data_IF_394115068427
#
_entry.id   IF_394115068427
#
_cell.length_a   1.000
_cell.length_b   1.000
_cell.length_c   1.000
_cell.angle_alpha   90.00
_cell.angle_beta   90.00
_cell.angle_gamma   90.00
#
_symmetry.space_group_name_H-M   'P 1'
#
loop_
_entity.id
_entity.type
_entity.pdbx_description
1 polymer ?
#
# COMPACT_ATOMS: atom_id res chain seq x y z
N UNK A 1 0.51 -18.13 -1.44
CA UNK A 1 0.18 -16.54 -1.01
C UNK A 1 -0.10 -16.14 0.32
N UNK A 2 -0.10 -15.20 0.87
CA UNK A 2 -0.57 -15.07 1.99
C UNK A 2 -1.56 -13.73 2.05
N UNK A 3 -2.14 -13.33 1.02
CA UNK A 3 -3.14 -12.19 0.82
C UNK A 3 -4.05 -12.68 1.86
N UNK A 4 -5.04 -13.64 2.33
CA UNK A 4 -5.80 -13.87 3.18
C UNK A 4 -5.42 -13.96 4.47
N UNK A 5 -4.20 -14.55 5.05
CA UNK A 5 -3.68 -13.94 6.07
C UNK A 5 -3.38 -12.78 6.73
N UNK A 6 -2.74 -11.50 5.46
CA UNK A 6 -3.16 -10.51 6.16
C UNK A 6 -4.29 -9.72 6.43
N UNK A 7 -5.54 -10.26 5.44
CA UNK A 7 -6.34 -9.99 5.25
C UNK A 7 -6.75 -10.38 7.09
N UNK A 8 -7.05 -11.69 7.23
CA UNK A 8 -7.54 -12.03 8.38
C UNK A 8 -6.58 -11.21 9.57
N UNK A 9 -5.56 -11.47 9.76
CA UNK A 9 -4.87 -10.30 10.63
C UNK A 9 -5.35 -9.04 11.01
N UNK A 10 -5.30 -8.78 9.81
CA UNK A 10 -6.23 -6.88 10.30
C UNK A 10 -7.93 -6.86 10.43
N UNK A 11 -8.16 -7.90 9.79
CA UNK A 11 -9.77 -7.74 10.45
C UNK A 11 -9.71 -8.32 12.02
N UNK A 12 -8.80 -9.49 12.67
CA UNK A 12 -8.95 -9.55 14.10
C UNK A 12 -7.88 -8.43 14.99
N UNK A 13 -7.27 -7.67 14.03
CA UNK A 13 -6.80 -6.47 15.30
C UNK A 13 -7.47 -4.94 15.09
N UNK A 14 -8.12 -4.85 14.03
CA UNK A 14 -9.24 -3.65 14.18
C UNK A 14 -10.39 -4.10 15.45
N UNK A 15 -10.34 -5.60 16.46
CA UNK A 15 -11.27 -5.81 17.68
C UNK A 15 -10.02 -4.74 18.44
N UNK A 16 -9.28 -4.71 18.18
CA UNK A 16 -8.27 -3.70 19.69
C UNK A 16 -8.29 -2.14 18.77
N UNK A 17 -9.03 -1.52 18.24
CA UNK A 17 -8.96 0.14 17.84
C UNK A 17 -9.35 0.26 19.53
N UNK A 18 -10.04 0.19 20.01
CA UNK A 18 -10.93 0.90 21.15
C UNK A 18 -9.86 0.71 22.52
N UNK A 19 -8.75 -0.20 22.15
CA UNK A 19 -7.97 -0.83 23.18
C UNK A 19 -6.93 -0.23 23.25
N UNK A 20 -6.51 0.88 22.73
CA UNK A 20 -5.12 1.94 22.18
C UNK A 20 -4.71 0.83 21.15
N UNK A 21 -4.77 0.28 20.12
CA UNK A 21 -4.55 -0.12 19.01
C UNK A 21 -3.87 -1.51 18.88
N UNK A 22 -3.66 -1.98 17.66
CA UNK A 22 -2.84 -3.28 17.46
C UNK A 22 -1.42 -3.02 16.65
N UNK A 23 -0.70 -3.88 16.68
CA UNK A 23 0.93 -4.05 15.93
C UNK A 23 0.50 -5.17 15.51
N UNK A 24 0.47 -5.35 13.94
CA UNK A 24 1.25 -6.49 12.88
C UNK A 24 2.11 -6.62 12.98
N UNK A 25 2.79 -7.13 13.19
CA UNK A 25 4.19 -7.86 13.06
C UNK A 25 4.17 -8.68 11.67
N UNK A 26 5.29 -8.43 11.16
CA UNK A 26 5.89 -9.05 10.04
C UNK A 26 7.22 -9.86 10.17
N UNK A 27 7.51 -10.92 10.71
CA UNK A 27 8.73 -11.46 10.59
C UNK A 27 9.58 -11.54 9.51
N UNK A 28 10.85 -11.41 9.75
CA UNK A 28 11.88 -11.91 8.54
C UNK A 28 11.61 -12.98 8.10
N UNK A 29 11.35 -13.13 6.59
CA UNK A 29 10.88 -13.63 5.31
C UNK A 29 10.26 -13.04 4.81
N UNK A 30 10.05 -14.00 3.74
CA UNK A 30 9.47 -12.83 1.31
C UNK A 30 7.62 -13.97 1.91
N UNK A 31 7.16 -12.46 1.84
CA UNK A 31 5.52 -12.69 2.39
C UNK A 31 5.05 -12.34 0.67
N UNK A 32 5.04 -13.10 -0.08
CA UNK A 32 4.27 -12.89 -1.25
C UNK A 32 2.64 -12.76 -0.85
N UNK A 33 2.07 -11.49 -1.39
CA UNK A 33 0.73 -11.25 -1.49
C UNK A 33 0.09 -10.26 -2.73
N UNK A 34 -0.88 -10.32 -3.11
CA UNK A 34 -1.87 -9.37 -3.40
C UNK A 34 -2.48 -8.19 -2.44
N UNK A 35 -3.02 -7.52 -3.24
CA UNK A 35 -3.75 -6.45 -2.44
C UNK A 35 -4.76 -6.40 -1.46
N UNK A 36 -4.31 -5.89 0.20
CA UNK A 36 -4.90 -5.65 1.29
C UNK A 36 -5.09 -4.07 2.18
N UNK A 37 -6.06 -3.94 3.00
CA UNK A 37 -6.83 -3.00 3.23
C UNK A 37 -6.20 -2.99 4.69
N UNK A 38 -5.44 -1.82 5.05
CA UNK A 38 -5.26 -1.51 6.67
C UNK A 38 -6.61 -0.85 7.33
N UNK A 39 -6.51 -0.83 8.88
CA UNK A 39 -7.54 -0.58 9.65
C UNK A 39 -7.11 0.69 10.16
N UNK A 40 -7.24 1.33 11.01
CA UNK A 40 -7.40 2.59 12.00
C UNK A 40 -6.41 2.00 13.26
N UNK A 41 -6.26 2.55 13.87
CA UNK A 41 -5.15 2.50 15.00
C UNK A 41 -4.14 1.30 14.93
N UNK A 42 -3.51 1.08 13.73
CA UNK A 42 -3.24 -0.24 13.70
C UNK A 42 -1.27 0.16 13.21
N UNK A 43 -0.41 0.03 13.69
CA UNK A 43 1.44 -0.80 13.03
C UNK A 43 1.46 -1.75 12.26
N UNK A 44 1.76 -1.45 11.02
CA UNK A 44 2.61 -2.74 10.39
C UNK A 44 3.58 -2.20 10.48
N UNK A 45 4.41 -3.33 10.88
CA UNK A 45 5.97 -3.47 11.27
C UNK A 45 6.47 -4.39 10.57
N UNK A 46 7.52 -4.40 9.64
CA UNK A 46 8.42 -5.06 9.14
C UNK A 46 9.87 -5.27 9.51
N UNK A 47 10.05 -6.56 10.19
CA UNK A 47 11.13 -6.63 11.02
C UNK A 47 12.58 -6.50 10.00
N UNK A 48 13.62 -7.21 10.34
CA UNK A 48 14.82 -6.79 9.47
C UNK A 48 14.67 -8.40 8.46
N UNK A 49 14.71 -7.55 7.65
CA UNK A 49 14.94 -9.00 6.59
C UNK A 49 13.51 -9.28 5.98
N UNK A 50 12.50 -8.57 6.40
CA UNK A 50 11.18 -9.33 5.73
C UNK A 50 10.93 -8.29 5.15
N UNK A 51 10.30 -8.95 3.67
CA UNK A 51 10.01 -8.78 2.38
C UNK A 51 8.75 -8.72 1.93
N UNK A 52 7.66 -7.68 1.85
CA UNK A 52 6.68 -8.08 1.39
C UNK A 52 7.14 -7.77 -0.12
N UNK A 53 5.98 -9.15 -1.04
CA UNK A 53 6.22 -8.90 -2.13
C UNK A 53 5.12 -8.82 -3.03
N UNK A 54 4.66 -7.85 -3.53
CA UNK A 54 3.89 -7.75 -4.90
C UNK A 54 3.61 -8.80 -6.02
N UNK A 55 2.51 -9.48 -6.05
CA UNK A 55 1.91 -10.35 -6.92
C UNK A 55 1.84 -10.44 -8.66
N UNK A 56 2.63 -10.47 -9.04
CA UNK A 56 2.51 -10.45 -10.42
C UNK A 56 0.90 -11.36 -11.33
N UNK A 57 0.28 -11.71 -10.41
CA UNK A 57 -1.13 -12.08 -11.51
C UNK A 57 -1.94 -11.06 -10.63
N UNK A 58 -2.25 -10.57 -11.90
CA UNK A 58 -3.24 -8.77 -12.20
C UNK A 58 -4.87 -9.29 -11.17
N UNK A 59 -4.74 -10.52 -11.10
CA UNK A 59 -6.10 -10.92 -10.73
C UNK A 59 -6.33 -10.73 -9.30
N UNK A 60 -4.82 -10.97 -8.29
CA UNK A 60 -4.43 -10.65 -7.22
C UNK A 60 -4.99 -8.67 -6.91
N UNK A 61 -5.22 -7.80 -7.86
CA UNK A 61 -5.04 -6.56 -8.10
C UNK A 61 -6.62 -6.36 -8.04
N UNK A 62 -7.62 -5.75 -7.04
CA UNK A 62 -9.07 -5.68 -7.47
C UNK A 62 -9.35 -4.42 -8.13
N UNK A 63 -10.03 -4.14 -8.77
CA UNK A 63 -10.43 -2.72 -9.29
C UNK A 63 -11.41 -2.20 -8.76
N UNK A 64 -10.91 -0.93 -8.14
CA UNK A 64 -11.40 0.64 -8.00
C UNK A 64 -12.03 1.45 -8.63
N UNK A 65 -12.65 2.05 -8.31
CA UNK A 65 -13.24 3.57 -8.88
C UNK A 65 -12.05 4.80 -9.11
N UNK A 66 -12.07 5.72 -9.47
CA UNK A 66 -10.67 6.66 -9.95
C UNK A 66 -10.67 7.36 -8.65
N UNK A 67 -9.62 7.92 -7.99
CA UNK A 67 -9.58 8.88 -6.91
C UNK A 67 -10.29 10.12 -7.04
N UNK A 68 -10.97 10.94 -5.55
CA UNK A 68 -12.17 11.89 -6.15
C UNK A 68 -11.42 12.83 -6.87
N UNK A 69 -9.80 12.96 -6.22
CA UNK A 69 -8.91 13.84 -6.52
C UNK A 69 -8.66 14.75 -8.27
N UNK A 70 -8.44 13.32 -8.62
CA UNK A 70 -8.09 13.50 -10.31
C UNK A 70 -9.02 13.40 -11.21
N UNK A 71 -10.77 13.11 -10.96
CA UNK A 71 -11.22 12.64 -11.45
C UNK A 71 -11.29 11.48 -12.78
N UNK A 72 -10.18 11.54 -12.90
CA UNK A 72 -9.22 10.35 -13.89
C UNK A 72 -8.37 9.68 -13.73
N UNK A 73 -7.95 7.94 -14.19
CA UNK A 73 -7.14 7.64 -14.11
C UNK A 73 -5.50 8.39 -14.47
N UNK A 74 -4.45 7.85 -14.21
CA UNK A 74 -3.22 8.36 -13.90
C UNK A 74 -2.39 7.43 -15.40
N UNK A 75 -2.65 7.11 -15.65
CA UNK A 75 -1.92 6.14 -17.53
C UNK A 75 -3.20 6.04 -17.97
N UNK A 76 -4.40 5.37 -17.93
CA UNK A 76 -5.65 5.61 -18.62
C UNK A 76 -6.66 5.74 -17.79
N UNK A 77 -7.68 6.86 -18.97
CA UNK A 77 -9.44 7.24 -18.18
C UNK A 77 -9.94 6.06 -17.54
N UNK A 78 -10.41 6.24 -16.51
CA UNK A 78 -11.38 5.51 -16.04
C UNK A 78 -10.81 4.95 -14.60
N UNK A 79 -11.17 3.38 -14.19
CA UNK A 79 -10.83 2.42 -12.74
C UNK A 79 -9.23 2.05 -13.04
N UNK A 80 -9.09 1.45 -11.70
CA UNK A 80 -7.72 1.42 -11.31
C UNK A 80 -7.49 0.20 -10.61
N UNK A 81 -6.24 -0.50 -10.81
CA UNK A 81 -5.98 -1.12 -9.71
C UNK A 81 -5.83 -0.75 -8.70
N UNK A 82 -5.83 -1.23 -7.46
CA UNK A 82 -6.22 -1.14 -6.28
C UNK A 82 -4.91 -1.68 -5.85
N UNK A 83 -3.77 -0.19 -5.04
CA UNK A 83 -2.70 -0.46 -4.62
C UNK A 83 -2.43 -1.91 -3.94
N UNK A 84 -0.79 -1.97 -3.47
CA UNK A 84 -0.72 -3.62 -2.60
C UNK A 84 -1.26 -3.20 -1.47
N UNK A 85 -0.89 -2.05 -0.26
CA UNK A 85 -0.89 -1.46 0.97
C UNK A 85 -2.25 -0.12 0.79
N UNK A 86 -3.51 -0.06 1.22
CA UNK A 86 -4.32 0.29 1.41
C UNK A 86 -4.88 1.01 2.29
N UNK A 87 -5.41 2.01 2.45
CA UNK A 87 -6.11 2.26 3.34
C UNK A 87 -6.86 3.93 2.73
N UNK A 88 -8.21 4.10 3.34
CA UNK A 88 -9.05 4.72 3.21
C UNK A 88 -10.23 5.11 4.92
N UNK A 89 -9.68 6.41 5.05
CA UNK A 89 -10.53 7.39 5.84
C UNK A 89 -10.24 6.43 7.48
N UNK A 90 -8.85 6.15 7.63
CA UNK A 90 -7.96 5.71 8.48
C UNK A 90 -7.42 7.00 9.78
N UNK A 91 -7.39 6.66 10.86
CA UNK A 91 -7.01 7.40 11.92
C UNK A 91 -5.50 6.55 12.34
N UNK A 92 -4.74 7.25 12.89
CA UNK A 92 -3.67 6.94 13.55
C UNK A 92 -3.12 5.59 13.32
N UNK A 93 -2.48 5.44 12.16
CA UNK A 93 -1.64 4.25 11.58
C UNK A 93 -0.05 4.68 11.25
N UNK A 94 0.57 3.44 11.25
CA UNK A 94 1.87 3.50 11.31
C UNK A 94 2.24 2.42 10.27
N UNK A 95 2.98 2.36 9.40
CA UNK A 95 4.20 1.64 8.39
C UNK A 95 5.45 1.89 8.72
N UNK A 96 6.33 0.61 9.20
CA UNK A 96 7.35 1.25 9.75
C UNK A 96 8.12 -0.19 10.23
N UNK A 97 9.30 -0.26 10.63
CA UNK A 97 10.06 -1.54 10.74
C UNK A 97 11.35 -0.65 11.07
N UNK A 98 12.00 -2.33 11.00
CA UNK A 98 14.22 -2.55 11.15
C UNK A 98 14.40 -2.85 9.61
N UNK A 99 14.11 -1.32 8.90
CA UNK A 99 14.38 -1.41 7.47
C UNK A 99 13.71 -2.95 6.30
N UNK A 100 12.87 -3.15 6.70
CA UNK A 100 12.01 -4.05 6.12
C UNK A 100 11.91 -3.67 4.80
N UNK A 101 11.61 -4.74 3.87
CA UNK A 101 11.26 -4.12 2.53
C UNK A 101 9.90 -4.37 2.30
N UNK A 102 9.48 -3.70 0.94
CA UNK A 102 8.37 -3.49 0.31
C UNK A 102 8.36 -3.87 -1.00
N UNK A 103 8.36 -4.93 -2.01
CA UNK A 103 9.30 -5.44 -3.35
C UNK A 103 7.58 -5.33 -4.65
N UNK A 104 7.07 -4.47 -4.91
CA UNK A 104 6.10 -4.39 -5.99
C UNK A 104 6.35 -5.30 -7.03
N UNK A 105 7.82 -5.75 -7.33
CA UNK A 105 7.43 -6.80 -8.86
C UNK A 105 7.08 -6.17 -9.68
N UNK A 106 7.21 -4.61 -9.84
CA UNK A 106 6.45 -3.68 -10.56
C UNK A 106 6.82 -4.29 -12.46
N UNK A 107 7.86 -5.01 -12.91
CA UNK A 107 8.06 -5.20 -14.39
C UNK A 107 6.81 -4.92 -15.24
N UNK A 108 6.30 -6.14 -14.61
CA UNK A 108 5.05 -6.89 -15.60
C UNK A 108 4.18 -5.56 -16.03
N UNK A 109 3.94 -4.38 -14.52
CA UNK A 109 3.18 -3.64 -15.04
C UNK A 109 4.21 -2.60 -16.01
N UNK A 110 4.78 -2.19 -16.10
CA UNK A 110 5.89 -1.29 -16.64
C UNK A 110 5.74 -2.04 -18.24
N UNK A 111 6.22 -3.52 -18.07
CA UNK A 111 5.82 -4.14 -19.69
C UNK A 111 4.50 -3.75 -20.39
N UNK A 112 3.36 -3.99 -19.53
CA UNK A 112 1.96 -3.75 -19.88
C UNK A 112 1.61 -2.18 -20.35
N UNK A 113 2.63 -1.53 -19.42
CA UNK A 113 2.23 -0.23 -19.36
C UNK A 113 2.69 0.66 -21.30
N UNK A 114 4.22 -0.20 -21.60
CA UNK A 114 4.74 0.23 -22.36
C UNK A 114 4.37 -0.61 -23.95
N UNK A 115 3.69 -1.77 -23.92
CA UNK A 115 2.95 -2.57 -24.75
C UNK A 115 1.51 -1.90 -24.92
N UNK A 116 1.14 -0.89 -24.28
CA UNK A 116 -0.44 -0.26 -24.22
C UNK A 116 -1.46 -1.18 -23.69
N UNK A 117 -1.16 -2.85 -23.08
CA UNK A 117 -2.16 -3.60 -23.07
C UNK A 117 -2.92 -3.36 -21.48
N UNK A 118 -2.38 -2.19 -20.75
CA UNK A 118 -3.08 -2.08 -19.47
C UNK A 118 -4.69 -1.72 -19.82
N UNK A 119 -5.32 -2.47 -19.04
CA UNK A 119 -6.84 -2.04 -19.12
C UNK A 119 -7.07 -1.20 -17.89
N UNK A 120 -6.42 -0.74 -16.94
CA UNK A 120 -6.62 0.10 -15.85
C UNK A 120 -5.35 0.51 -15.62
N UNK A 121 -5.71 1.78 -15.00
CA UNK A 121 -4.15 2.50 -14.46
C UNK A 121 -3.63 1.51 -12.96
N UNK A 122 -2.09 1.66 -13.45
CA UNK A 122 -1.11 1.01 -12.75
C UNK A 122 -1.36 1.18 -10.76
N UNK A 123 -1.11 -0.03 -10.52
CA UNK A 123 -1.22 0.07 -9.04
C UNK A 123 0.08 0.82 -7.90
N UNK A 124 -0.14 1.69 -6.94
CA UNK A 124 0.57 1.92 -5.87
C UNK A 124 1.30 1.12 -5.03
N UNK A 125 2.38 0.97 -4.29
CA UNK A 125 3.26 0.20 -3.62
C UNK A 125 2.09 0.43 -2.16
N UNK A 126 1.87 2.13 -2.34
CA UNK A 126 0.68 2.35 -0.56
C UNK A 126 0.17 3.37 -0.97
N UNK A 127 -1.00 3.37 -0.82
CA UNK A 127 -1.94 4.59 -1.00
C UNK A 127 -2.89 4.36 0.44
N UNK A 128 -3.05 6.01 0.98
CA UNK A 128 -3.25 6.28 2.12
C UNK A 128 -4.40 7.28 1.41
N UNK A 129 -6.34 6.93 1.81
CA UNK A 129 -7.30 8.49 0.99
C UNK A 129 -7.61 8.69 2.18
N UNK A 130 -8.13 10.42 2.50
CA UNK A 130 -8.91 10.77 3.27
C UNK A 130 -8.88 10.11 5.01
N UNK A 131 -7.28 10.06 5.16
CA UNK A 131 -6.54 9.67 6.84
C UNK A 131 -6.03 10.25 7.48
N UNK A 132 -6.35 10.57 9.14
CA UNK A 132 -5.35 11.27 9.98
C UNK A 132 -4.10 10.55 10.00
N UNK A 133 -3.40 11.70 10.82
CA UNK A 133 -2.18 10.65 12.05
C UNK A 133 -1.22 9.69 11.24
N UNK A 134 -0.70 9.86 10.22
CA UNK A 134 -0.51 8.60 9.26
C UNK A 134 1.62 9.02 9.55
N UNK A 135 2.08 7.16 10.19
CA UNK A 135 3.40 7.70 9.82
C UNK A 135 3.71 6.47 9.02
N UNK A 136 4.89 6.83 7.92
CA UNK A 136 5.92 5.75 7.19
C UNK A 136 7.25 6.22 7.28
N UNK A 137 7.76 5.46 8.03
CA UNK A 137 9.13 5.03 8.15
C UNK A 137 10.34 3.91 8.48
N UNK A 138 11.68 3.79 8.20
CA UNK A 138 12.18 2.75 8.58
C UNK A 138 11.98 1.66 7.78
N UNK A 139 11.70 2.11 6.26
CA UNK A 139 11.31 1.40 5.54
C UNK A 139 12.59 1.31 3.87
N UNK A 140 12.16 0.31 3.10
CA UNK A 140 13.14 0.06 1.82
C UNK A 140 11.71 -0.37 1.16
N UNK A 141 11.71 0.70 -0.15
CA UNK A 141 10.75 -0.05 -1.45
C UNK A 141 11.50 0.20 -2.49
N UNK A 142 11.07 -1.22 -3.05
CA UNK A 142 11.82 -1.68 -4.68
C UNK A 142 10.43 -2.12 -5.36
N UNK A 143 11.19 -2.05 -6.88
CA UNK A 143 10.05 -2.29 -7.86
C UNK A 143 9.19 -2.05 -8.03
N UNK A 144 8.75 -0.95 -7.66
CA UNK A 144 7.25 -0.48 -8.11
C UNK A 144 6.54 -0.48 -9.25
N UNK A 145 5.20 -0.72 -9.52
CA UNK A 145 4.65 -0.87 -10.20
C UNK A 145 4.04 0.10 -11.10
N UNK A 146 4.09 1.56 -10.22
CA UNK A 146 4.24 2.94 -10.60
C UNK A 146 5.40 3.95 -10.39
N UNK A 147 5.70 4.81 -10.77
CA UNK A 147 6.56 5.86 -10.38
C UNK A 147 5.12 7.20 -10.06
N UNK A 148 4.93 7.19 -8.55
CA UNK A 148 5.66 7.73 -7.16
C UNK A 148 5.18 6.00 -6.04
N UNK A 149 6.07 5.63 -5.46
CA UNK A 149 5.77 5.01 -4.66
C UNK A 149 4.62 4.88 -3.77
N UNK A 150 4.73 5.79 -2.92
CA UNK A 150 2.99 6.12 -2.06
C UNK A 150 3.04 6.90 -2.13
N UNK A 151 1.44 7.31 -2.85
CA UNK A 151 0.14 7.51 -3.26
C UNK A 151 -0.58 8.44 -1.69
N UNK A 152 -0.54 9.65 -1.29
CA UNK A 152 -1.63 10.45 -0.38
C UNK A 152 -2.99 10.72 -0.82
N UNK A 153 -3.60 11.16 -0.81
CA UNK A 153 -5.16 11.95 -1.29
C UNK A 153 -5.94 12.29 -0.26
N UNK A 154 -5.95 14.03 -0.26
CA UNK A 154 -7.04 15.04 0.40
C UNK A 154 -6.99 14.32 1.79
N UNK A 155 -6.56 15.20 3.27
CA UNK A 155 -7.37 15.41 4.55
C UNK A 155 -5.93 14.45 4.69
N UNK A 156 -4.69 14.32 4.39
CA UNK A 156 -3.46 13.72 4.98
C UNK A 156 -2.79 14.36 6.17
N UNK A 157 -2.81 14.51 7.39
CA UNK A 157 -1.33 14.41 8.14
C UNK A 157 -0.32 13.71 8.18
N UNK A 158 0.67 14.25 7.49
CA UNK A 158 1.70 13.37 7.37
C UNK A 158 2.86 13.35 8.54
N UNK A 159 3.36 12.57 9.33
CA UNK A 159 5.00 12.60 9.64
C UNK A 159 5.46 11.64 9.00
N UNK A 160 6.71 12.64 7.92
CA UNK A 160 7.81 11.66 7.32
C UNK A 160 8.77 11.72 7.71
N UNK A 161 10.08 11.27 8.03
CA UNK A 161 11.37 10.72 8.03
C UNK A 161 11.92 10.46 7.03
N UNK A 162 12.69 11.59 6.29
CA UNK A 162 13.56 10.99 5.08
C UNK A 162 13.25 10.33 3.94
N UNK A 163 14.17 10.54 2.69
CA UNK A 163 13.61 10.87 1.58
C UNK A 163 13.13 10.12 0.75
N UNK A 164 11.45 10.23 0.93
CA UNK A 164 10.68 9.55 -0.13
C UNK A 164 10.32 10.55 -1.33
N UNK A 165 10.17 10.20 -2.37
CA UNK A 165 9.47 10.58 -3.73
C UNK A 165 7.83 10.57 -3.69
N UNK A 166 7.35 11.33 -2.56
CA UNK A 166 5.83 11.12 -2.26
C UNK A 166 5.16 12.31 -2.61
N UNK A 167 4.08 11.86 -3.43
CA UNK A 167 2.77 12.86 -4.45
C UNK A 167 1.80 13.11 -3.18
N UNK A 168 1.50 14.19 -2.67
CA UNK A 168 0.94 14.55 -1.78
C UNK A 168 -0.27 15.45 -2.96
N UNK A 169 -1.57 14.85 -2.88
CA UNK A 169 -2.85 15.45 -3.44
C UNK A 169 -3.99 15.98 -3.02
#
# INVERSE_FOLDING_TARGET
MNTLAFQNAIFYLRSFADKGGAQLYVPKGKWLTGSFNLTSHLTLFLDKGAVIIGNQDISQWPITLPLPSYGRGIDIPGDRYQSLINGNSLTDIAITGENGTIDGQGSIWWDSFNSHSLNHSRPHLIEIVNSTDILISNLTFMNPQLGPFIQFTVGVNLKLSYPLFVIIL
#
